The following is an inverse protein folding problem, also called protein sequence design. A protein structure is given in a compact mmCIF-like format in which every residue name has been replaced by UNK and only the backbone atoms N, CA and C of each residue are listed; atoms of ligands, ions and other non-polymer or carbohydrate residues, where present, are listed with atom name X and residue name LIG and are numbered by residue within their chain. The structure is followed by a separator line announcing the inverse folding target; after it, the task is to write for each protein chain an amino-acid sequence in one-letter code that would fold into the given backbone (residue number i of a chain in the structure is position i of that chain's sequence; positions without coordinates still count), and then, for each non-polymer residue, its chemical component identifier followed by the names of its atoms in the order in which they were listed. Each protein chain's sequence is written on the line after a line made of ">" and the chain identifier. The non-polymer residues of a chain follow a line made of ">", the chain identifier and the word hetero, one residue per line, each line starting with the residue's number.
data_IF_271477648502
#
_entry.id   IF_271477648502
#
_cell.length_a   1.000
_cell.length_b   1.000
_cell.length_c   1.000
_cell.angle_alpha   90.00
_cell.angle_beta   90.00
_cell.angle_gamma   90.00
#
_symmetry.space_group_name_H-M   'P 1'
#
loop_
_entity.id
_entity.type
_entity.pdbx_description
1 polymer ?
#
# COMPACT_ATOMS: atom_id res chain seq x y z
N UNK A 1 -6.04 3.79 -22.54
CA UNK A 1 -7.50 3.81 -22.36
C UNK A 1 -7.91 2.74 -21.58
N UNK A 2 -8.56 3.09 -20.65
CA UNK A 2 -8.65 1.92 -19.66
C UNK A 2 -10.59 1.83 -19.83
N UNK A 3 -10.73 0.43 -20.44
CA UNK A 3 -12.36 0.13 -20.44
C UNK A 3 -13.08 -0.69 -19.39
N UNK A 4 -14.65 -0.42 -19.94
CA UNK A 4 -15.13 -1.51 -18.43
C UNK A 4 -14.88 -2.90 -18.19
N UNK A 5 -14.32 -3.74 -19.73
CA UNK A 5 -13.72 -4.60 -19.59
C UNK A 5 -12.49 -5.06 -19.14
N UNK A 6 -11.74 -3.84 -18.50
CA UNK A 6 -10.55 -4.07 -17.86
C UNK A 6 -10.57 -3.84 -16.37
N UNK A 7 -11.68 -3.33 -16.37
CA UNK A 7 -12.08 -3.24 -14.96
C UNK A 7 -12.60 -4.54 -14.13
N UNK A 8 -11.51 -4.49 -12.61
CA UNK A 8 -11.27 -5.41 -12.15
C UNK A 8 -12.95 -5.44 -10.37
N UNK A 9 -13.63 -6.25 -10.53
CA UNK A 9 -14.46 -5.95 -9.25
C UNK A 9 -13.78 -6.36 -7.67
N UNK A 10 -14.14 -5.27 -6.71
CA UNK A 10 -13.49 -4.96 -5.18
C UNK A 10 -12.61 -6.79 -4.98
N UNK A 11 -13.45 -7.72 -5.51
CA UNK A 11 -12.98 -8.88 -4.95
C UNK A 11 -12.11 -9.55 -6.15
N UNK A 12 -12.50 -9.05 -6.99
CA UNK A 12 -11.16 -9.78 -8.19
C UNK A 12 -9.76 -8.90 -7.68
N UNK A 13 -9.82 -7.46 -7.50
CA UNK A 13 -8.95 -6.95 -7.06
C UNK A 13 -7.88 -7.29 -5.64
N UNK A 14 -8.98 -7.49 -4.82
CA UNK A 14 -8.32 -7.78 -3.67
C UNK A 14 -7.77 -9.48 -3.67
N UNK A 15 -8.07 -10.51 -4.78
CA UNK A 15 -6.97 -11.42 -4.92
C UNK A 15 -5.59 -11.26 -5.47
N UNK A 16 -5.88 -10.22 -6.43
CA UNK A 16 -4.42 -10.11 -7.33
C UNK A 16 -3.79 -9.32 -6.09
N UNK A 17 -4.26 -8.03 -5.45
CA UNK A 17 -3.42 -7.13 -4.83
C UNK A 17 -3.15 -7.83 -3.31
N UNK A 18 -3.67 -8.60 -3.16
CA UNK A 18 -3.38 -9.22 -1.48
C UNK A 18 -3.81 -8.49 -0.28
N UNK A 19 -4.87 -7.71 -0.57
CA UNK A 19 -4.97 -6.63 0.11
C UNK A 19 -6.58 -7.17 0.44
N UNK A 20 -6.98 -7.22 1.52
CA UNK A 20 -8.61 -7.82 2.02
C UNK A 20 -9.43 -6.79 1.87
N UNK A 21 -10.60 -6.92 1.15
CA UNK A 21 -11.50 -6.34 0.49
C UNK A 21 -12.06 -5.00 2.12
N UNK A 22 -11.78 -5.33 3.03
CA UNK A 22 -11.58 -4.23 4.21
C UNK A 22 -10.45 -3.52 4.31
N UNK A 23 -10.19 -3.72 3.40
CA UNK A 23 -8.43 -3.14 3.73
C UNK A 23 -8.71 -1.97 2.64
N UNK A 24 -9.42 -2.87 1.56
CA UNK A 24 -9.28 -1.78 0.32
C UNK A 24 -10.42 -0.25 0.51
N UNK A 25 -11.21 -1.29 1.11
CA UNK A 25 -12.78 -0.35 2.13
C UNK A 25 -11.90 1.24 2.29
N UNK A 26 -10.84 0.41 3.35
CA UNK A 26 -10.83 1.38 4.53
C UNK A 26 -9.41 2.61 4.03
N UNK A 27 -9.07 1.77 2.45
CA UNK A 27 -8.14 2.94 2.24
C UNK A 27 -8.59 3.94 0.86
N UNK A 28 -10.56 3.11 0.74
CA UNK A 28 -10.50 4.11 -0.13
C UNK A 28 -11.39 5.45 0.69
N UNK A 29 -12.02 5.03 1.49
CA UNK A 29 -12.11 6.07 2.62
C UNK A 29 -11.25 7.00 3.01
N UNK A 30 -10.13 6.50 2.98
CA UNK A 30 -9.18 7.46 3.40
C UNK A 30 -8.14 8.24 2.33
N UNK A 31 -8.82 8.07 1.54
CA UNK A 31 -8.30 8.49 0.04
C UNK A 31 -6.92 8.29 -0.78
N UNK A 32 -6.29 7.19 0.00
CA UNK A 32 -5.18 6.53 -0.34
C UNK A 32 -5.01 5.92 -1.62
N UNK A 33 -6.07 4.93 -1.61
CA UNK A 33 -6.34 4.23 -3.31
C UNK A 33 -7.77 4.20 -3.46
N UNK A 34 -8.21 4.53 -4.14
CA UNK A 34 -9.51 5.25 -4.27
C UNK A 34 -9.44 4.65 -6.22
N UNK A 35 -10.95 3.48 -5.95
CA UNK A 35 -10.95 2.76 -7.07
C UNK A 35 -11.42 3.43 -8.91
N UNK A 36 -10.78 3.31 -9.12
CA UNK A 36 -10.87 4.41 -10.72
C UNK A 36 -12.62 3.98 -11.04
N UNK A 37 -13.68 3.83 -10.69
CA UNK A 37 -14.84 4.18 -10.90
C UNK A 37 -15.94 3.12 -9.99
N UNK A 38 -16.95 4.11 -9.87
CA UNK A 38 -18.02 3.66 -8.61
C UNK A 38 -18.81 3.99 -9.19
N UNK A 39 -19.51 2.57 -9.43
CA UNK A 39 -20.99 2.79 -10.08
C UNK A 39 -21.93 3.60 -9.45
N UNK A 40 -22.91 4.43 -10.19
CA UNK A 40 -23.89 5.47 -9.71
C UNK A 40 -24.96 4.83 -8.95
N UNK A 41 -25.61 3.99 -9.07
CA UNK A 41 -26.53 3.12 -8.77
C UNK A 41 -26.43 2.30 -7.73
N UNK A 42 -25.29 1.10 -8.18
CA UNK A 42 -25.00 0.10 -6.74
C UNK A 42 -24.16 0.19 -5.98
N UNK A 43 -23.38 1.76 -6.59
CA UNK A 43 -22.07 1.44 -5.56
C UNK A 43 -21.18 0.46 -5.44
N UNK A 44 -20.82 -0.22 -6.75
CA UNK A 44 -19.77 -1.11 -6.74
C UNK A 44 -18.72 -0.34 -7.30
N UNK A 45 -17.56 -0.48 -6.48
CA UNK A 45 -16.14 -0.59 -6.98
C UNK A 45 -15.41 -1.05 -7.79
N UNK A 46 -14.72 -0.46 -9.09
CA UNK A 46 -14.38 -0.94 -10.09
C UNK A 46 -12.53 -0.39 -10.20
N UNK A 47 -11.86 -1.79 -10.01
CA UNK A 47 -10.22 -0.86 -9.98
C UNK A 47 -9.67 -1.23 -11.43
N UNK A 48 -8.66 -0.71 -11.96
CA UNK A 48 -7.99 -0.37 -12.78
C UNK A 48 -6.54 -1.59 -12.81
N UNK A 49 -6.25 -1.78 -13.55
CA UNK A 49 -5.68 -3.15 -13.60
C UNK A 49 -3.86 -2.25 -13.21
N UNK A 50 -3.58 -0.70 -13.38
CA UNK A 50 -2.50 0.09 -13.46
C UNK A 50 -2.71 0.20 -12.23
N UNK A 51 -3.74 -0.05 -11.02
CA UNK A 51 -4.06 0.41 -9.58
C UNK A 51 -3.38 -0.62 -8.71
N UNK A 52 -2.90 -2.24 -9.72
CA UNK A 52 -2.28 -3.40 -8.96
C UNK A 52 -1.01 -2.46 -8.65
N UNK A 53 -0.35 -1.80 -8.82
CA UNK A 53 1.24 -1.32 -8.70
C UNK A 53 1.20 -0.43 -7.21
N UNK A 54 -0.13 0.63 -7.30
CA UNK A 54 -0.32 1.04 -6.11
C UNK A 54 -0.52 0.50 -5.11
N UNK A 55 -1.36 -0.79 -5.03
CA UNK A 55 -1.40 -1.05 -4.04
C UNK A 55 -0.46 -2.35 -3.49
N UNK A 56 0.50 -2.71 -4.36
CA UNK A 56 1.69 -3.42 -3.94
C UNK A 56 2.39 -2.18 -3.23
N UNK A 57 2.91 -1.14 -3.42
CA UNK A 57 3.67 -0.22 -2.99
C UNK A 57 3.09 0.17 -1.26
N UNK A 58 1.62 0.34 -1.32
CA UNK A 58 0.54 0.30 -0.06
C UNK A 58 1.36 -0.77 0.59
N UNK A 59 0.94 -2.11 0.20
CA UNK A 59 0.97 -3.68 0.98
C UNK A 59 2.48 -3.60 1.58
N UNK A 60 3.65 -3.09 0.70
CA UNK A 60 5.11 -2.70 1.13
C UNK A 60 5.27 -1.65 2.41
N UNK A 61 4.74 -0.41 1.89
CA UNK A 61 4.85 0.40 3.04
C UNK A 61 4.23 0.42 4.75
N UNK A 62 3.13 -0.62 4.42
CA UNK A 62 2.33 -1.51 5.44
C UNK A 62 2.89 -2.15 5.89
N UNK A 63 3.29 -3.09 5.68
CA UNK A 63 3.88 -4.13 6.30
C UNK A 63 5.46 -3.80 6.78
N UNK A 64 6.18 -2.64 6.59
CA UNK A 64 7.61 -2.35 6.81
C UNK A 64 7.05 -0.86 7.98
N UNK A 65 5.36 -1.44 8.38
CA UNK A 65 5.28 -0.51 9.94
C UNK A 65 4.62 1.07 9.23
N UNK A 66 4.13 1.70 8.25
CA UNK A 66 4.02 2.68 8.28
C UNK A 66 2.41 3.16 8.16
N UNK A 67 1.98 3.90 8.72
CA UNK A 67 0.43 4.25 9.18
C UNK A 67 0.00 4.97 7.49
N UNK A 68 -1.51 4.87 7.26
CA UNK A 68 -1.98 5.64 6.53
C UNK A 68 -1.66 6.98 5.91
N UNK A 69 -1.13 7.92 7.37
CA UNK A 69 -1.22 9.27 6.27
C UNK A 69 0.38 9.62 6.22
N UNK A 70 1.30 8.60 6.45
CA UNK A 70 3.04 8.41 6.21
C UNK A 70 2.85 7.74 4.39
N UNK A 71 1.74 6.90 4.74
CA UNK A 71 1.75 6.11 3.20
C UNK A 71 1.46 7.03 1.84
N UNK A 72 0.20 8.07 2.56
CA UNK A 72 -0.36 8.54 2.03
C UNK A 72 0.15 9.75 1.13
N UNK A 73 1.41 10.52 2.39
CA UNK A 73 2.33 11.51 1.36
C UNK A 73 3.16 10.81 0.44
N UNK A 74 4.29 9.51 1.16
CA UNK A 74 4.69 8.71 0.30
C UNK A 74 4.49 8.77 -1.06
N UNK A 75 2.91 8.39 -1.13
CA UNK A 75 2.66 8.05 -2.58
C UNK A 75 2.51 8.76 -3.29
N UNK A 76 2.12 10.46 -2.61
CA UNK A 76 1.92 11.53 -3.49
C UNK A 76 3.71 11.85 -4.00
N UNK A 77 4.97 11.04 -3.44
CA UNK A 77 6.14 11.53 -3.45
C UNK A 77 7.28 10.86 -4.39
N UNK A 78 6.26 9.51 -5.32
CA UNK A 78 6.95 8.77 -5.79
C UNK A 78 7.73 9.62 -6.91
N UNK A 79 8.40 9.16 -7.28
CA UNK A 79 9.34 9.44 -7.82
C UNK A 79 10.50 10.91 -7.80
N UNK A 80 10.01 11.43 -6.34
CA UNK A 80 11.27 12.40 -6.62
C UNK A 80 12.05 11.60 -4.84
N UNK A 81 13.36 13.01 -4.47
CA UNK A 81 13.72 12.70 -3.66
C UNK A 81 13.51 12.43 -2.23
N UNK A 82 12.73 13.49 -2.06
CA UNK A 82 11.71 12.90 -0.83
C UNK A 82 11.26 11.13 -0.68
N UNK A 83 10.84 10.90 -1.33
CA UNK A 83 10.44 9.52 -1.61
C UNK A 83 11.79 8.39 -1.29
N UNK A 84 12.80 8.57 -1.69
CA UNK A 84 13.76 8.07 -2.11
C UNK A 84 14.62 7.92 -0.54
N UNK A 85 14.80 9.07 -0.32
CA UNK A 85 15.42 9.56 1.36
C UNK A 85 14.50 9.11 1.99
N UNK A 86 13.12 8.80 2.35
CA UNK A 86 12.21 8.13 3.09
C UNK A 86 12.62 6.84 3.44
N UNK A 87 12.98 6.35 2.43
CA UNK A 87 12.72 5.15 2.25
C UNK A 87 13.93 4.39 2.51
N UNK A 88 15.42 5.41 2.38
CA UNK A 88 16.70 4.76 3.25
C UNK A 88 16.92 4.78 4.76
N UNK A 89 15.51 6.21 5.07
CA UNK A 89 15.66 6.44 6.66
C UNK A 89 15.24 4.77 7.17
N UNK A 90 13.76 4.13 6.18
CA UNK A 90 13.27 3.63 6.76
C UNK A 90 14.32 2.00 7.36
N UNK A 91 15.04 2.23 5.84
CA UNK A 91 15.81 0.72 5.70
C UNK A 91 16.58 0.84 6.71
N UNK A 92 17.38 2.03 7.15
CA UNK A 92 18.10 1.73 8.09
C UNK A 92 17.65 1.56 9.74
N UNK A 93 16.66 2.48 9.86
CA UNK A 93 15.86 2.22 10.77
C UNK A 93 15.44 0.49 11.63
N UNK A 94 15.25 0.02 10.34
CA UNK A 94 15.23 -1.40 10.42
C UNK A 94 16.32 -2.35 10.71
N UNK A 95 17.07 -1.99 9.87
CA UNK A 95 18.87 -2.78 10.05
C UNK A 95 19.13 -2.24 11.60
N UNK A 96 18.61 -1.24 12.74
CA UNK A 96 19.53 -0.78 13.62
C UNK A 96 18.62 -1.95 14.51
N UNK A 97 17.37 -2.05 14.42
CA UNK A 97 16.30 -2.66 14.65
C UNK A 97 16.75 -4.62 15.04
N UNK A 98 17.05 -4.68 13.76
CA UNK A 98 17.20 -6.05 13.27
C UNK A 98 18.84 -6.32 14.46
N UNK A 99 19.74 -5.45 14.32
CA UNK A 99 20.90 -5.20 15.26
C UNK A 99 20.66 -5.52 16.37
N UNK A 100 19.98 -4.79 16.91
CA UNK A 100 19.45 -4.79 18.39
C UNK A 100 18.64 -6.04 18.87
N UNK A 101 17.97 -6.44 17.96
CA UNK A 101 17.66 -8.08 18.35
C UNK A 101 18.24 -9.21 18.29
N UNK A 102 19.13 -9.41 17.58
CA UNK A 102 20.37 -10.04 17.30
C UNK A 102 21.07 -10.27 19.11
N UNK A 103 21.21 -8.30 18.96
CA UNK A 103 22.31 -8.67 21.00
C UNK A 103 21.21 -9.45 21.61
N UNK A 104 19.92 -9.16 21.77
CA UNK A 104 19.61 -9.43 22.89
C UNK A 104 19.10 -11.24 22.60
N UNK A 105 18.82 -11.23 21.30
CA UNK A 105 18.99 -12.71 21.49
C UNK A 105 20.39 -13.96 21.50
N UNK A 106 21.24 -13.27 21.42
CA UNK A 106 22.69 -13.56 21.90
C UNK A 106 22.99 -13.55 23.51
N UNK A 107 22.02 -12.82 24.23
CA UNK A 107 21.94 -13.08 25.38
C UNK A 107 21.70 -14.21 26.18
N UNK A 108 20.87 -14.50 25.30
CA UNK A 108 20.12 -16.02 25.67
C UNK A 108 20.06 -17.26 25.05
N UNK A 109 21.17 -17.12 24.41
CA UNK A 109 22.07 -18.28 23.61
C UNK A 109 22.71 -18.71 24.88
#
# INVERSE_FOLDING_TARGET
>A
MVTHTDLMTIGEFSSLSRLSVRMLRHYDAHGVLVPEHVDAHSGYRRYAPAQLRDAADIRNLRDVGLGVSAITALLAARGTSTWTDALALQRCTLVEELHAARERLSLID
#
